data_IF_319165493819
#
_entry.id   IF_319165493819
#
_cell.length_a   1.000
_cell.length_b   1.000
_cell.length_c   1.000
_cell.angle_alpha   90.00
_cell.angle_beta   90.00
_cell.angle_gamma   90.00
#
_symmetry.space_group_name_H-M   'P 1'
#
loop_
_entity.id
_entity.type
_entity.pdbx_description
1 polymer ?
#
# COMPACT_ATOMS: atom_id res chain seq x y z
N UNK A 1 -22.11 19.81 0.31
CA UNK A 1 -21.55 18.58 -1.00
C UNK A 1 -20.39 19.37 -1.76
N UNK A 2 -19.26 19.75 -1.47
CA UNK A 2 -18.16 20.23 -2.07
C UNK A 2 -17.84 19.36 -3.21
N UNK A 3 -17.93 19.79 -4.11
CA UNK A 3 -17.35 19.20 -5.60
C UNK A 3 -15.95 19.04 -5.72
N UNK A 4 -15.32 18.87 -4.42
CA UNK A 4 -13.87 18.16 -4.35
C UNK A 4 -13.56 17.24 -5.17
N UNK A 5 -13.08 17.14 -6.54
CA UNK A 5 -11.79 15.52 -6.96
C UNK A 5 -11.87 14.65 -5.89
N UNK A 6 -12.08 13.68 -6.36
CA UNK A 6 -12.07 12.43 -5.54
C UNK A 6 -10.65 12.71 -4.94
N UNK A 7 -10.16 12.24 -3.84
CA UNK A 7 -9.07 12.12 -3.19
C UNK A 7 -8.08 11.22 -3.45
N UNK A 8 -8.76 10.04 -3.95
CA UNK A 8 -8.03 8.41 -4.54
C UNK A 8 -7.62 8.84 -5.88
N UNK A 9 -6.86 8.02 -6.03
CA UNK A 9 -6.32 7.45 -6.85
C UNK A 9 -7.16 6.07 -7.16
N UNK A 10 -8.15 5.91 -8.17
CA UNK A 10 -8.47 4.69 -8.89
C UNK A 10 -7.81 3.92 -10.00
N UNK A 11 -7.56 2.19 -9.33
CA UNK A 11 -6.73 1.68 -10.56
C UNK A 11 -8.09 0.87 -11.21
N UNK A 12 -8.12 0.28 -12.63
CA UNK A 12 -8.95 -0.77 -12.48
C UNK A 12 -8.55 -2.17 -12.72
N UNK A 13 -7.31 -2.05 -12.55
CA UNK A 13 -6.60 -3.54 -12.49
C UNK A 13 -5.95 -3.53 -11.22
N UNK A 14 -5.63 -4.87 -10.47
CA UNK A 14 -6.47 -5.49 -10.12
C UNK A 14 -7.75 -4.90 -9.56
N UNK A 15 -8.94 -5.52 -9.55
CA UNK A 15 -10.35 -4.96 -9.02
C UNK A 15 -10.42 -4.67 -7.97
N UNK A 16 -9.40 -5.72 -7.23
CA UNK A 16 -9.73 -6.23 -5.92
C UNK A 16 -8.44 -5.12 -5.41
N UNK A 17 -8.02 -4.36 -5.94
CA UNK A 17 -6.55 -3.57 -5.44
C UNK A 17 -7.94 -2.26 -4.50
N UNK A 18 -8.90 -1.97 -5.81
CA UNK A 18 -9.49 -0.71 -5.24
C UNK A 18 -10.56 -0.69 -4.60
N UNK A 19 -11.20 -1.92 -4.67
CA UNK A 19 -12.27 -2.49 -3.20
C UNK A 19 -11.59 -2.44 -1.89
N UNK A 20 -10.26 -3.24 -2.05
CA UNK A 20 -9.27 -2.97 -0.82
C UNK A 20 -9.01 -1.84 -0.17
N UNK A 21 -8.09 -1.17 -1.04
CA UNK A 21 -7.37 -0.16 -0.66
C UNK A 21 -7.93 1.30 -1.15
N UNK A 22 -7.20 2.33 -0.67
CA UNK A 22 -7.67 3.59 -1.02
C UNK A 22 -6.47 4.15 -0.70
N UNK A 23 -5.72 4.75 -2.21
CA UNK A 23 -5.12 5.49 -3.18
C UNK A 23 -4.80 7.02 -2.49
N UNK A 24 -4.10 7.55 -1.52
CA UNK A 24 -4.67 9.06 -1.33
C UNK A 24 -3.98 9.59 -2.86
N UNK A 25 -4.61 10.79 -3.27
CA UNK A 25 -4.32 11.42 -4.50
C UNK A 25 -2.97 13.32 -3.96
N UNK A 26 -2.37 12.43 -2.64
CA UNK A 26 -1.05 14.15 -2.77
C UNK A 26 -0.59 13.85 -3.83
N UNK A 27 -0.12 13.43 -4.87
CA UNK A 27 0.40 13.34 -6.31
C UNK A 27 0.03 12.01 -7.09
N UNK A 28 -1.01 12.53 -8.38
CA UNK A 28 -1.65 11.08 -8.77
C UNK A 28 -0.52 10.42 -9.37
N UNK A 29 0.45 11.14 -10.33
CA UNK A 29 1.72 10.30 -10.75
C UNK A 29 2.42 9.65 -10.36
N UNK A 30 2.86 10.19 -9.09
CA UNK A 30 3.74 9.52 -7.67
C UNK A 30 2.94 8.70 -7.54
N UNK A 31 1.78 8.49 -6.95
CA UNK A 31 1.11 7.33 -6.62
C UNK A 31 1.02 6.06 -7.93
N UNK A 32 0.76 6.35 -8.93
CA UNK A 32 0.97 5.38 -9.84
C UNK A 32 2.28 4.95 -10.07
N UNK A 33 3.24 5.50 -9.86
CA UNK A 33 4.18 5.41 -10.31
C UNK A 33 5.16 4.40 -9.01
N UNK A 34 4.40 4.61 -8.14
CA UNK A 34 4.79 3.53 -6.72
C UNK A 34 3.88 2.55 -6.76
N UNK A 35 2.63 2.58 -7.38
CA UNK A 35 1.64 1.39 -7.29
C UNK A 35 1.47 1.04 -8.10
N UNK A 36 2.75 0.34 -9.01
CA UNK A 36 2.56 -0.47 -10.73
C UNK A 36 1.55 -1.88 -10.11
N UNK A 37 1.71 -2.24 -11.46
CA UNK A 37 0.41 -3.26 -11.07
C UNK A 37 0.65 -4.58 -10.89
N UNK A 38 2.24 -5.01 -10.10
CA UNK A 38 2.67 -6.24 -10.02
C UNK A 38 2.50 -5.89 -8.50
N UNK A 39 3.20 -4.29 -7.69
CA UNK A 39 2.77 -4.16 -6.45
C UNK A 39 1.68 -4.20 -5.96
N UNK A 40 0.64 -3.94 -6.93
CA UNK A 40 -1.06 -3.47 -6.76
C UNK A 40 -1.46 -5.58 -6.47
N UNK A 41 -1.01 -6.10 -7.20
CA UNK A 41 -1.26 -7.30 -7.30
C UNK A 41 -0.89 -7.93 -5.96
N UNK A 42 0.24 -7.86 -5.78
CA UNK A 42 1.36 -8.10 -4.30
C UNK A 42 0.31 -7.64 -3.10
N UNK A 43 -0.30 -6.38 -2.95
CA UNK A 43 -0.64 -5.94 -2.15
C UNK A 43 -2.17 -6.77 -1.87
N UNK A 44 -3.00 -6.99 -3.05
CA UNK A 44 -4.00 -8.02 -2.86
C UNK A 44 -4.07 -8.57 -1.99
N UNK A 45 -3.54 -9.25 -1.44
CA UNK A 45 -3.41 -10.55 -0.15
C UNK A 45 -3.79 -9.98 1.30
N UNK A 46 -2.94 -8.89 1.30
CA UNK A 46 -2.88 -8.45 2.92
C UNK A 46 -3.95 -7.42 2.69
N UNK A 47 -4.27 -8.20 4.05
CA UNK A 47 -5.40 -7.47 5.11
C UNK A 47 -4.63 -6.43 6.01
N UNK A 48 -5.71 -5.49 6.35
CA UNK A 48 -5.65 -4.54 7.31
C UNK A 48 -3.86 -3.84 7.40
N UNK A 49 -3.41 -3.71 6.46
CA UNK A 49 -2.17 -3.42 5.71
C UNK A 49 -2.46 -2.02 5.81
N UNK A 50 -1.85 -1.05 6.06
CA UNK A 50 -1.33 0.12 5.50
C UNK A 50 -0.08 0.67 4.77
N UNK A 51 0.10 1.35 3.56
CA UNK A 51 1.76 1.19 3.14
C UNK A 51 1.56 2.72 2.38
N UNK A 52 2.39 3.31 2.88
CA UNK A 52 2.35 5.31 3.06
C UNK A 52 3.82 5.06 1.94
N UNK A 53 3.92 6.10 0.94
CA UNK A 53 5.46 6.05 0.07
C UNK A 53 5.96 7.52 0.44
N UNK A 54 6.66 7.75 0.65
CA UNK A 54 7.68 9.40 0.75
C UNK A 54 9.18 8.93 -0.14
N UNK A 55 9.05 10.03 -1.69
CA UNK A 55 10.57 9.60 -2.70
C UNK A 55 10.60 7.75 -2.17
N UNK A 56 11.91 7.82 -1.70
CA UNK A 56 12.48 6.38 -1.88
C UNK A 56 12.14 5.35 -0.51
N UNK A 57 11.20 6.20 0.25
CA UNK A 57 10.91 5.66 1.54
C UNK A 57 9.48 4.40 1.44
N UNK A 58 9.11 3.61 1.75
CA UNK A 58 7.94 2.79 1.99
C UNK A 58 8.00 2.75 3.77
N UNK A 59 6.61 3.11 3.96
CA UNK A 59 6.58 2.53 5.45
C UNK A 59 5.27 1.55 5.12
N UNK A 60 5.20 0.55 5.76
CA UNK A 60 4.45 -0.53 6.22
C UNK A 60 3.67 -0.77 7.70
N UNK A 61 2.22 -0.48 8.32
CA UNK A 61 1.92 -0.67 9.31
C UNK A 61 0.25 -1.11 9.37
N UNK A 62 0.44 -1.48 10.82
CA UNK A 62 -1.44 -1.55 10.96
C UNK A 62 -1.70 -0.72 11.98
N UNK A 63 -2.94 -0.09 11.75
CA UNK A 63 -3.13 0.83 12.61
C UNK A 63 -4.21 0.16 13.57
N UNK A 64 -4.39 0.71 15.05
CA UNK A 64 -4.96 0.40 15.90
C UNK A 64 -4.79 -1.19 16.21
N UNK A 65 -3.59 -1.90 15.82
CA UNK A 65 -3.47 -3.79 16.09
C UNK A 65 -2.35 -3.61 17.13
N UNK A 66 -2.87 -3.98 18.37
CA UNK A 66 -2.09 -4.47 19.52
C UNK A 66 -1.36 -6.08 18.91
N UNK A 67 -0.30 -6.07 19.02
CA UNK A 67 0.32 -7.31 18.83
C UNK A 67 0.90 -7.83 20.04
N UNK A 68 0.24 -9.86 20.31
CA UNK A 68 1.39 -10.32 21.06
C UNK A 68 3.06 -10.48 20.44
N UNK A 69 3.82 -10.79 21.71
CA UNK A 69 4.89 -11.05 21.08
C UNK A 69 5.19 -11.93 20.25
N UNK A 70 4.26 -13.12 20.30
CA UNK A 70 4.58 -14.45 19.67
C UNK A 70 4.49 -14.16 18.27
N UNK A 71 3.68 -13.13 18.15
CA UNK A 71 3.40 -12.92 16.48
C UNK A 71 3.84 -12.13 15.76
N UNK A 72 4.87 -11.41 16.68
CA UNK A 72 6.11 -10.58 15.86
C UNK A 72 6.72 -11.07 14.88
N UNK A 73 7.45 -12.46 14.58
CA UNK A 73 8.00 -12.75 13.81
C UNK A 73 6.77 -12.84 12.14
N UNK A 74 5.98 -13.29 12.45
CA UNK A 74 5.27 -12.99 11.32
C UNK A 74 4.80 -11.54 10.94
N UNK A 75 4.23 -10.79 11.39
CA UNK A 75 4.14 -9.77 11.24
C UNK A 75 4.84 -8.99 10.65
N UNK A 76 6.78 -9.15 11.47
CA UNK A 76 8.19 -8.30 10.45
C UNK A 76 8.44 -9.20 9.44
N UNK A 77 8.05 -10.69 9.34
CA UNK A 77 8.25 -11.41 8.06
C UNK A 77 7.22 -10.55 7.05
N UNK A 78 5.88 -10.70 7.25
CA UNK A 78 4.68 -9.24 6.44
C UNK A 78 5.52 -8.07 5.79
N UNK A 79 6.05 -7.32 7.08
CA UNK A 79 6.09 -6.25 6.62
C UNK A 79 8.00 -6.29 5.64
N UNK A 80 8.52 -7.77 5.68
CA UNK A 80 9.48 -7.81 4.69
C UNK A 80 9.32 -7.81 3.37
N UNK A 81 7.96 -8.92 3.29
CA UNK A 81 7.43 -9.13 2.29
C UNK A 81 6.70 -8.09 1.56
N UNK A 82 6.19 -6.81 1.70
CA UNK A 82 5.70 -5.61 1.78
C UNK A 82 6.60 -4.72 0.56
N UNK A 83 7.71 -4.56 1.56
CA UNK A 83 8.97 -4.22 1.26
C UNK A 83 9.51 -3.98 0.06
N UNK A 84 9.24 -5.84 -0.44
CA UNK A 84 10.23 -6.52 -1.03
C UNK A 84 8.99 -6.38 -2.26
N UNK A 85 8.00 -5.80 -2.27
CA UNK A 85 7.21 -5.36 -3.49
C UNK A 85 7.80 -4.62 -4.37
N UNK A 86 8.37 -3.57 -3.26
CA UNK A 86 8.59 -2.21 -3.91
C UNK A 86 10.28 -2.19 -4.13
N UNK A 87 11.02 -3.45 -4.42
CA UNK A 87 12.22 -3.39 -4.29
C UNK A 87 12.89 -2.73 -6.10
N UNK A 88 12.06 -3.47 -6.88
CA UNK A 88 12.36 -3.15 -8.55
C UNK A 88 11.96 -1.56 -8.48
N UNK A 89 11.34 -0.74 -8.11
CA UNK A 89 10.85 0.61 -8.08
C UNK A 89 11.41 1.67 -7.13
N UNK A 90 12.13 1.43 -6.09
CA UNK A 90 13.39 2.34 -5.42
C UNK A 90 14.68 1.98 -6.10
N UNK A 91 15.13 2.70 -7.15
CA UNK A 91 16.25 2.74 -7.65
C UNK A 91 16.70 4.41 -7.83
#
# INVERSE_FOLDING_TARGET
MLWGEDPYVRFDEPPEFSQRFLAHRAEEEAVRNLLTIDVRRALCDLDGWTVEGKGDWVISFCSQRLLAPRDLPDFLATARRIAGCFKGHLA
#
